data_IF_850239967130
#
_entry.id   IF_850239967130
#
_cell.length_a   1.000
_cell.length_b   1.000
_cell.length_c   1.000
_cell.angle_alpha   90.00
_cell.angle_beta   90.00
_cell.angle_gamma   90.00
#
_symmetry.space_group_name_H-M   'P 1'
#
loop_
_entity.id
_entity.type
_entity.pdbx_description
1 polymer ?
#
# COMPACT_ATOMS: atom_id res chain seq x y z
N UNK A 1 -49.76 -25.42 80.93
CA UNK A 1 -49.10 -26.19 81.36
C UNK A 1 -47.68 -25.10 81.02
N UNK A 2 -46.91 -25.03 81.54
CA UNK A 2 -45.34 -25.42 81.59
C UNK A 2 -44.98 -23.90 80.74
N UNK A 3 -44.56 -22.96 81.26
CA UNK A 3 -43.10 -21.85 81.48
C UNK A 3 -42.69 -20.97 80.42
N UNK A 4 -42.38 -20.45 79.86
CA UNK A 4 -41.71 -19.32 79.45
C UNK A 4 -40.53 -19.49 80.13
N UNK A 5 -39.06 -19.26 79.81
CA UNK A 5 -37.91 -19.23 81.24
C UNK A 5 -37.23 -18.54 80.16
N UNK A 6 -36.94 -16.96 80.81
CA UNK A 6 -35.94 -15.85 80.54
C UNK A 6 -34.54 -16.73 80.83
N UNK A 7 -33.95 -16.16 79.16
CA UNK A 7 -31.95 -16.04 79.66
C UNK A 7 -31.87 -15.56 78.23
N UNK A 8 -31.37 -14.34 78.79
CA UNK A 8 -29.98 -14.10 77.86
C UNK A 8 -28.59 -13.93 79.10
N UNK A 9 -27.43 -13.84 78.45
CA UNK A 9 -26.86 -13.35 77.48
C UNK A 9 -25.32 -13.78 76.40
N UNK A 10 -24.54 -13.48 75.48
CA UNK A 10 -23.06 -13.04 75.19
C UNK A 10 -22.46 -14.46 74.36
N UNK A 11 -21.91 -14.69 73.67
CA UNK A 11 -20.93 -13.35 73.14
C UNK A 11 -21.04 -14.01 71.38
N UNK A 12 -20.65 -12.41 70.49
CA UNK A 12 -19.82 -11.89 69.72
C UNK A 12 -19.19 -13.20 68.65
N UNK A 13 -20.13 -13.54 67.51
CA UNK A 13 -19.21 -13.82 65.96
C UNK A 13 -20.43 -13.34 65.41
N UNK A 14 -19.79 -12.98 64.07
CA UNK A 14 -20.42 -12.50 63.10
C UNK A 14 -20.60 -10.95 62.42
N UNK A 15 -19.77 -10.73 62.28
CA UNK A 15 -19.69 -8.82 61.88
C UNK A 15 -19.49 -9.45 60.17
N UNK A 16 -19.94 -8.74 59.87
CA UNK A 16 -19.80 -8.09 57.97
C UNK A 16 -18.64 -8.69 57.38
N UNK A 17 -18.88 -9.57 56.45
CA UNK A 17 -17.63 -9.99 55.51
C UNK A 17 -17.81 -8.55 54.42
N UNK A 18 -16.91 -7.33 54.70
CA UNK A 18 -16.33 -6.83 53.53
C UNK A 18 -15.47 -7.93 53.30
N UNK A 19 -15.64 -7.98 51.81
CA UNK A 19 -14.83 -8.09 50.80
C UNK A 19 -14.11 -7.13 51.06
N UNK A 20 -12.96 -7.26 51.29
CA UNK A 20 -11.68 -6.40 50.53
C UNK A 20 -11.12 -6.58 48.53
N UNK A 21 -11.80 -5.60 48.44
CA UNK A 21 -11.24 -5.72 46.83
C UNK A 21 -9.55 -5.30 46.36
N UNK A 22 -9.18 -6.76 46.24
CA UNK A 22 -7.68 -5.86 46.04
C UNK A 22 -7.79 -5.03 44.97
N UNK A 23 -7.51 -3.57 44.83
CA UNK A 23 -7.06 -2.59 44.24
C UNK A 23 -5.83 -3.69 43.06
N UNK A 24 -6.32 -3.82 42.17
CA UNK A 24 -5.45 -3.94 41.21
C UNK A 24 -4.40 -3.40 40.98
N UNK A 25 -3.07 -3.08 41.12
CA UNK A 25 -2.61 -2.30 40.64
C UNK A 25 -2.71 -2.13 39.06
N UNK A 26 -2.90 -0.84 38.45
CA UNK A 26 -2.81 -1.09 36.97
C UNK A 26 -1.22 -1.79 36.54
N UNK A 27 -1.91 -3.41 35.58
CA UNK A 27 -0.25 -3.34 35.02
C UNK A 27 0.15 -2.41 33.89
N UNK A 28 1.27 -1.56 33.68
CA UNK A 28 1.97 -0.76 33.16
C UNK A 28 0.81 -0.66 31.37
N UNK A 29 0.51 0.58 31.69
CA UNK A 29 -0.17 1.10 30.56
C UNK A 29 1.03 0.75 29.10
N UNK A 30 0.49 -0.10 28.28
CA UNK A 30 1.28 0.25 26.67
C UNK A 30 0.52 0.57 26.28
N UNK A 31 1.24 2.47 26.46
CA UNK A 31 0.81 3.60 25.81
C UNK A 31 0.05 3.54 24.33
N UNK A 32 -0.93 3.12 24.54
CA UNK A 32 -1.54 3.66 23.00
C UNK A 32 -0.65 4.63 22.01
N UNK A 33 -0.29 4.78 21.02
CA UNK A 33 0.93 5.84 20.55
C UNK A 33 0.37 6.83 20.03
N UNK A 34 -0.43 7.84 20.52
CA UNK A 34 -1.02 8.37 20.64
C UNK A 34 -0.97 9.98 19.67
N UNK A 35 0.75 9.74 19.93
CA UNK A 35 1.26 11.62 20.01
C UNK A 35 2.81 10.82 19.26
N UNK A 36 3.37 11.36 18.02
CA UNK A 36 4.73 11.16 17.88
C UNK A 36 4.68 12.48 17.16
N UNK A 37 5.40 13.40 18.37
CA UNK A 37 5.30 14.41 17.76
C UNK A 37 6.55 14.93 16.74
N UNK A 38 6.31 15.94 16.15
CA UNK A 38 5.13 16.42 16.17
C UNK A 38 4.52 16.13 15.38
N UNK A 39 3.76 14.79 15.46
CA UNK A 39 2.53 14.59 14.13
C UNK A 39 1.50 14.00 15.73
N UNK A 40 0.06 14.02 15.13
CA UNK A 40 -0.93 13.70 15.93
C UNK A 40 -1.54 12.35 15.49
N UNK A 41 -1.26 11.53 15.76
CA UNK A 41 -1.90 9.97 14.91
C UNK A 41 -3.63 10.29 14.96
N UNK A 42 -4.11 10.21 13.59
CA UNK A 42 -5.60 10.05 13.60
C UNK A 42 -6.05 8.53 13.66
N UNK A 43 -7.11 8.40 13.19
CA UNK A 43 -7.86 7.33 13.36
C UNK A 43 -6.50 6.07 12.37
N UNK A 44 -6.54 5.04 12.62
CA UNK A 44 -5.58 3.96 11.79
C UNK A 44 -5.90 3.39 10.47
N UNK A 45 -5.27 3.56 9.29
CA UNK A 45 -5.36 3.59 8.41
C UNK A 45 -5.21 2.34 8.48
N UNK A 46 -6.19 1.39 7.15
CA UNK A 46 -5.94 0.08 7.37
C UNK A 46 -4.58 -0.63 7.38
N UNK A 47 -4.57 -2.07 7.79
CA UNK A 47 -3.52 -3.14 8.14
C UNK A 47 -3.67 -3.71 6.80
N UNK A 48 -2.54 -3.22 6.33
CA UNK A 48 -1.86 -3.63 4.67
C UNK A 48 -0.92 -4.51 4.68
N UNK A 49 -0.33 -5.42 3.86
CA UNK A 49 0.46 -6.43 3.96
C UNK A 49 1.90 -5.72 4.47
N UNK A 50 2.45 -4.70 4.09
CA UNK A 50 4.06 -3.89 4.16
C UNK A 50 4.00 -3.45 5.88
N UNK A 51 3.37 -3.73 6.88
CA UNK A 51 2.85 -2.73 8.27
C UNK A 51 1.77 -2.30 8.46
N UNK A 52 1.43 -0.88 9.62
CA UNK A 52 0.93 -0.26 10.16
C UNK A 52 1.18 0.75 9.60
N UNK A 53 0.13 1.38 8.93
CA UNK A 53 0.34 2.74 8.53
C UNK A 53 -0.95 3.60 8.87
N UNK A 54 -0.74 4.59 9.59
CA UNK A 54 -1.47 5.30 10.42
C UNK A 54 -1.30 6.81 9.51
N UNK A 55 -2.34 7.50 9.84
CA UNK A 55 -2.91 8.77 9.29
C UNK A 55 -2.65 9.76 10.47
N UNK A 56 -1.89 11.15 10.28
CA UNK A 56 -1.56 11.84 11.24
C UNK A 56 -1.18 13.38 10.73
N UNK A 57 -1.82 13.91 11.54
CA UNK A 57 -1.52 15.49 11.61
C UNK A 57 -0.27 15.96 12.03
N UNK A 58 0.28 16.90 11.03
CA UNK A 58 1.53 17.78 11.65
C UNK A 58 1.13 18.93 12.25
N UNK A 59 2.12 18.71 13.43
CA UNK A 59 0.80 19.80 14.50
C UNK A 59 1.68 21.17 14.28
N UNK A 60 3.05 21.47 13.30
CA UNK A 60 3.11 22.63 13.03
C UNK A 60 2.38 23.36 11.83
N UNK A 61 2.20 22.78 10.86
CA UNK A 61 1.93 22.44 9.62
C UNK A 61 0.32 22.41 9.38
N UNK A 62 -0.23 22.20 9.79
CA UNK A 62 -1.80 21.29 9.70
C UNK A 62 -2.08 20.01 8.48
N UNK A 63 -0.45 20.10 8.11
CA UNK A 63 -0.57 18.70 6.60
C UNK A 63 -0.89 17.61 7.22
N UNK A 64 -1.91 16.51 6.67
CA UNK A 64 -2.35 15.32 6.83
C UNK A 64 -1.20 14.55 5.87
N UNK A 65 -0.19 13.59 6.73
CA UNK A 65 0.87 12.89 6.53
C UNK A 65 0.28 11.49 6.88
N UNK A 66 0.87 10.21 6.15
CA UNK A 66 0.70 8.68 6.30
C UNK A 66 2.20 8.57 6.92
N UNK A 67 1.77 7.63 8.07
CA UNK A 67 2.79 7.09 9.37
C UNK A 67 3.26 5.86 8.51
N UNK A 68 4.75 5.31 8.24
CA UNK A 68 4.60 3.70 7.58
C UNK A 68 5.58 3.06 8.92
N UNK A 69 5.14 2.19 9.74
CA UNK A 69 5.75 2.00 10.70
C UNK A 69 6.22 0.55 9.74
N UNK A 70 8.04 0.82 10.13
CA UNK A 70 8.74 -0.25 9.31
C UNK A 70 8.53 -1.76 10.51
N UNK A 71 8.46 -2.69 10.24
CA UNK A 71 8.88 -4.26 11.22
C UNK A 71 10.35 -4.38 11.74
N UNK A 72 10.15 -4.17 12.79
CA UNK A 72 11.46 -4.52 13.87
C UNK A 72 12.11 -6.35 13.14
N UNK A 73 13.12 -6.08 12.81
CA UNK A 73 13.56 -7.82 12.38
C UNK A 73 13.07 -8.70 14.17
N UNK A 74 12.75 -9.75 13.62
CA UNK A 74 12.36 -10.74 14.61
C UNK A 74 13.34 -11.37 15.99
N UNK A 75 14.50 -11.14 15.04
CA UNK A 75 15.62 -11.08 15.52
C UNK A 75 16.31 -10.18 17.08
N UNK A 76 15.43 -10.08 18.14
CA UNK A 76 15.42 -9.13 19.29
C UNK A 76 16.78 -9.05 19.70
N UNK A 77 17.14 -7.78 19.78
CA UNK A 77 18.64 -6.93 20.01
C UNK A 77 19.95 -7.38 19.41
N UNK A 78 20.41 -5.94 18.59
CA UNK A 78 21.60 -5.88 18.20
C UNK A 78 21.86 -5.71 16.40
N UNK A 79 20.92 -6.13 15.58
CA UNK A 79 21.33 -5.78 14.06
C UNK A 79 20.49 -4.74 13.79
N UNK A 80 21.20 -3.87 13.65
CA UNK A 80 21.11 -1.95 12.83
C UNK A 80 19.47 -2.31 11.99
N UNK A 81 19.19 -1.30 11.36
CA UNK A 81 18.09 -1.10 10.60
C UNK A 81 18.34 -1.81 9.11
N UNK A 82 17.17 -2.78 9.36
CA UNK A 82 17.71 -3.33 7.78
C UNK A 82 18.22 -3.04 6.34
N UNK A 83 19.06 -3.69 5.50
CA UNK A 83 19.29 -2.91 4.52
C UNK A 83 18.14 -2.52 3.56
N UNK A 84 17.45 -3.30 3.54
CA UNK A 84 15.79 -3.32 2.95
C UNK A 84 15.42 -1.88 2.75
N UNK A 85 15.04 -1.28 4.36
CA UNK A 85 14.67 -0.08 4.75
C UNK A 85 15.45 0.73 4.21
N UNK A 86 16.75 0.83 4.25
CA UNK A 86 17.91 1.67 3.96
C UNK A 86 17.88 2.22 2.56
N UNK A 87 17.51 0.87 2.01
CA UNK A 87 17.23 1.23 0.52
C UNK A 87 16.16 1.63 -0.41
N UNK A 88 15.19 1.22 0.46
CA UNK A 88 13.34 2.10 0.47
C UNK A 88 13.71 3.59 0.79
N UNK A 89 14.28 4.16 1.87
CA UNK A 89 14.71 5.20 2.01
C UNK A 89 15.49 6.29 0.92
N UNK A 90 16.74 5.27 0.62
CA UNK A 90 17.56 6.03 -0.74
C UNK A 90 16.83 6.07 -2.20
N UNK A 91 15.70 4.68 -2.00
CA UNK A 91 15.52 5.05 -3.31
C UNK A 91 13.95 6.50 -3.54
N UNK A 92 13.63 6.73 -2.42
CA UNK A 92 12.52 7.55 -1.85
C UNK A 92 13.16 8.90 -1.89
N UNK A 93 14.27 9.29 -1.67
CA UNK A 93 15.18 10.47 -1.51
C UNK A 93 15.78 10.27 -3.30
N UNK A 94 15.94 9.84 -3.79
CA UNK A 94 16.28 10.10 -4.99
C UNK A 94 15.72 10.05 -6.04
N UNK A 95 14.29 9.81 -6.11
CA UNK A 95 13.44 10.02 -6.56
C UNK A 95 12.11 11.38 -6.11
N UNK A 96 12.75 11.97 -5.27
CA UNK A 96 12.07 13.26 -5.22
C UNK A 96 11.66 14.10 -6.43
N UNK A 97 10.40 15.12 -5.99
CA UNK A 97 10.09 15.93 -7.35
C UNK A 97 9.48 15.36 -8.32
N UNK A 98 9.11 14.42 -8.34
CA UNK A 98 8.00 13.32 -9.31
C UNK A 98 6.89 13.56 -9.21
N UNK A 99 5.56 13.88 -9.72
CA UNK A 99 3.87 14.60 -9.26
C UNK A 99 3.66 12.82 -9.12
N UNK A 100 4.10 12.00 -9.68
CA UNK A 100 3.49 10.42 -9.71
C UNK A 100 4.61 9.77 -8.79
N UNK A 101 5.04 10.33 -8.07
CA UNK A 101 5.46 8.91 -6.96
C UNK A 101 5.64 9.71 -5.62
N UNK A 102 5.54 8.77 -4.83
CA UNK A 102 5.30 9.42 -3.14
C UNK A 102 6.10 9.89 -2.97
N UNK A 103 6.17 11.02 -2.22
CA UNK A 103 7.28 11.68 -1.51
C UNK A 103 7.11 11.44 0.21
N UNK A 104 8.92 11.42 -0.15
CA UNK A 104 8.91 10.48 1.62
C UNK A 104 9.39 12.59 2.16
N UNK A 105 8.33 12.49 3.24
CA UNK A 105 8.43 14.12 3.59
C UNK A 105 9.77 13.76 5.00
N UNK A 106 9.31 12.84 6.28
CA UNK A 106 10.63 12.75 7.10
C UNK A 106 10.99 11.19 7.36
N UNK A 107 11.57 10.91 8.46
CA UNK A 107 12.44 10.28 9.21
C UNK A 107 12.40 9.86 10.56
N UNK A 108 11.49 9.87 11.42
CA UNK A 108 11.58 8.97 12.34
C UNK A 108 12.51 8.54 13.03
N UNK A 109 13.47 7.95 13.68
CA UNK A 109 14.41 7.34 13.86
C UNK A 109 14.40 6.54 15.17
N UNK A 110 13.26 6.64 16.19
CA UNK A 110 13.25 5.91 17.03
C UNK A 110 11.60 5.71 17.68
N UNK A 111 10.53 4.90 17.30
CA UNK A 111 11.03 3.95 16.25
C UNK A 111 11.11 4.36 15.02
N UNK A 112 12.13 3.63 14.52
CA UNK A 112 12.02 3.80 12.56
C UNK A 112 10.91 3.90 11.96
N UNK A 113 10.33 5.25 11.45
CA UNK A 113 8.86 5.34 10.80
C UNK A 113 9.38 6.47 9.38
N UNK A 114 8.70 5.83 8.70
CA UNK A 114 8.96 6.61 7.25
C UNK A 114 7.07 7.56 7.02
N UNK A 115 7.47 9.14 7.15
CA UNK A 115 6.44 10.15 7.00
C UNK A 115 6.52 10.26 5.67
N UNK A 116 5.17 9.84 5.13
CA UNK A 116 4.72 10.03 3.32
C UNK A 116 4.04 11.34 3.33
N UNK A 117 4.20 11.44 2.31
CA UNK A 117 2.46 12.54 1.51
C UNK A 117 1.62 11.74 1.80
N UNK A 118 0.10 12.24 2.10
CA UNK A 118 -1.14 11.13 2.41
C UNK A 118 -2.06 10.97 1.00
N UNK A 119 -2.09 10.27 0.63
CA UNK A 119 -3.24 9.79 -0.39
C UNK A 119 -4.40 9.57 -0.13
N UNK A 120 -5.89 9.70 -0.11
CA UNK A 120 -6.36 9.34 0.34
C UNK A 120 -7.41 7.55 -0.02
N UNK A 121 -6.95 7.14 -0.80
CA UNK A 121 -7.11 6.06 -1.83
C UNK A 121 -5.62 5.01 -1.97
N UNK A 122 -6.22 3.66 -2.47
CA UNK A 122 -4.98 2.83 -3.12
C UNK A 122 -6.31 2.34 -4.25
N UNK A 123 -5.47 2.29 -5.83
CA UNK A 123 -6.13 1.62 -6.97
C UNK A 123 -7.01 0.34 -6.14
N UNK A 124 -6.75 -0.19 -5.25
CA UNK A 124 -7.36 -1.82 -4.80
C UNK A 124 -8.51 -1.71 -4.34
N UNK A 125 -8.41 -0.57 -3.36
CA UNK A 125 -9.63 -0.19 -2.67
C UNK A 125 -10.65 0.54 -3.18
N UNK A 126 -10.57 1.42 -4.24
CA UNK A 126 -11.02 1.82 -5.58
C UNK A 126 -12.40 0.67 -6.15
N UNK A 127 -11.45 -0.07 -7.03
CA UNK A 127 -11.66 -1.06 -7.56
C UNK A 127 -12.10 -2.37 -6.93
N UNK A 128 -12.27 -2.79 -5.72
CA UNK A 128 -13.19 -3.22 -4.69
C UNK A 128 -14.63 -2.60 -4.26
N UNK A 129 -14.05 -1.37 -4.09
CA UNK A 129 -15.69 -0.60 -3.79
C UNK A 129 -16.61 -0.10 -4.71
N UNK A 130 -15.71 -0.16 -5.68
CA UNK A 130 -16.74 0.48 -6.84
C UNK A 130 -17.89 -0.42 -7.58
N UNK A 131 -19.08 -0.20 -8.08
CA UNK A 131 -19.85 -1.05 -8.53
C UNK A 131 -19.86 -1.45 -9.89
N UNK A 132 -19.42 -0.29 -10.40
CA UNK A 132 -18.69 -0.34 -12.11
C UNK A 132 -17.43 -0.52 -12.68
N UNK A 133 -16.29 -1.20 -13.60
CA UNK A 133 -15.44 -0.73 -13.91
C UNK A 133 -15.10 0.63 -14.00
N UNK A 134 -13.91 1.50 -14.30
CA UNK A 134 -13.63 2.52 -14.46
C UNK A 134 -13.88 2.88 -15.82
N UNK A 135 -14.15 4.04 -16.04
CA UNK A 135 -14.52 4.67 -17.86
C UNK A 135 -13.31 4.88 -18.09
N UNK A 136 -13.66 3.90 -19.24
CA UNK A 136 -11.94 4.09 -20.29
C UNK A 136 -11.17 5.75 -20.25
N UNK A 137 -11.91 6.66 -20.10
CA UNK A 137 -11.18 7.67 -19.94
C UNK A 137 -10.26 8.01 -18.38
N UNK A 138 -10.67 7.47 -17.60
CA UNK A 138 -10.22 6.89 -16.57
C UNK A 138 -9.06 6.18 -16.34
N UNK A 139 -9.22 5.21 -16.94
CA UNK A 139 -7.89 4.08 -17.26
C UNK A 139 -7.27 4.24 -17.86
N UNK A 140 -7.42 5.57 -19.29
CA UNK A 140 -6.06 5.81 -19.79
C UNK A 140 -5.82 7.44 -19.16
N UNK A 141 -6.04 7.88 -18.13
CA UNK A 141 -5.55 8.83 -17.32
C UNK A 141 -4.83 8.27 -16.17
N UNK A 142 -4.94 7.31 -15.45
CA UNK A 142 -4.81 6.37 -14.46
C UNK A 142 -3.33 6.08 -15.16
N UNK A 143 -3.22 4.97 -16.11
CA UNK A 143 -2.13 4.31 -16.90
C UNK A 143 -1.10 5.70 -17.13
N UNK A 144 -1.38 6.73 -17.54
CA UNK A 144 -0.55 7.63 -17.96
C UNK A 144 -0.24 8.18 -16.77
N UNK A 145 -0.64 8.23 -15.54
CA UNK A 145 0.04 8.88 -14.56
C UNK A 145 0.95 8.04 -14.33
N UNK A 146 0.90 6.47 -13.90
CA UNK A 146 1.93 5.32 -13.95
C UNK A 146 2.81 5.50 -14.83
N UNK A 147 2.42 4.85 -16.23
CA UNK A 147 3.76 5.45 -17.40
C UNK A 147 4.12 6.95 -16.85
N UNK A 148 4.08 8.13 -16.50
CA UNK A 148 4.67 9.35 -16.04
C UNK A 148 5.78 8.83 -14.82
N UNK A 149 5.51 8.47 -14.18
CA UNK A 149 5.83 8.02 -12.97
C UNK A 149 6.88 6.79 -13.08
N UNK A 150 6.72 5.60 -13.83
CA UNK A 150 7.48 4.89 -14.32
C UNK A 150 8.42 5.12 -15.10
N UNK A 151 8.29 6.24 -15.83
CA UNK A 151 9.65 6.62 -16.90
C UNK A 151 10.51 7.28 -16.43
N UNK A 152 10.05 8.50 -15.00
CA UNK A 152 10.67 9.14 -14.30
C UNK A 152 11.57 7.82 -13.47
N UNK A 153 10.82 7.05 -12.90
CA UNK A 153 11.64 6.16 -11.73
C UNK A 153 12.95 4.89 -12.93
N UNK A 154 12.27 4.62 -14.19
CA UNK A 154 13.36 4.41 -14.87
C UNK A 154 14.27 4.77 -15.42
N UNK A 155 14.46 6.50 -15.44
CA UNK A 155 15.31 7.09 -15.87
C UNK A 155 16.15 7.94 -14.73
N UNK A 156 15.68 7.29 -13.98
CA UNK A 156 16.82 7.15 -12.42
C UNK A 156 17.54 5.93 -12.25
N UNK A 157 17.43 4.94 -12.67
CA UNK A 157 18.27 3.74 -12.97
C UNK A 157 17.30 2.57 -11.99
N UNK A 158 16.10 2.91 -11.37
CA UNK A 158 15.33 1.94 -10.76
C UNK A 158 14.52 1.42 -11.17
N UNK A 159 14.09 0.13 -10.87
CA UNK A 159 12.85 -1.27 -11.45
C UNK A 159 12.27 -0.95 -9.60
N UNK A 160 11.30 -0.99 -10.06
CA UNK A 160 9.91 -0.85 -8.97
C UNK A 160 9.50 -2.30 -8.45
N UNK A 161 9.39 -3.41 -9.41
CA UNK A 161 9.49 -4.66 -9.48
C UNK A 161 7.84 -4.97 -8.46
N UNK A 162 6.96 -4.13 -8.21
CA UNK A 162 6.13 -4.86 -7.21
C UNK A 162 4.60 -3.31 -7.60
N UNK A 163 4.84 -3.27 -8.91
CA UNK A 163 3.68 -2.45 -9.79
C UNK A 163 2.18 -3.19 -9.49
N UNK A 164 1.41 -2.60 -8.66
CA UNK A 164 -0.39 -3.45 -8.25
C UNK A 164 -1.03 -2.13 -7.74
N UNK A 165 -2.14 -2.67 -8.12
CA UNK A 165 -3.44 -1.95 -7.62
C UNK A 165 -3.15 -1.30 -5.94
N UNK A 166 -2.80 -2.26 -4.88
CA UNK A 166 -2.34 -1.92 -3.45
C UNK A 166 -1.25 -0.95 -3.50
N UNK A 167 -0.35 -0.95 -4.42
CA UNK A 167 1.07 0.21 -4.57
C UNK A 167 0.80 0.88 -5.58
N UNK A 168 -0.16 1.71 -5.80
CA UNK A 168 -0.84 2.77 -6.83
C UNK A 168 -2.00 3.55 -5.91
N UNK A 169 -1.15 4.45 -5.37
CA UNK A 169 -2.03 5.41 -4.27
C UNK A 169 -2.88 6.73 -5.63
N UNK A 170 -4.03 7.07 -5.07
CA UNK A 170 -4.73 7.74 -5.56
C UNK A 170 -5.14 9.36 -4.79
N UNK A 171 -4.33 10.20 -5.80
CA UNK A 171 -5.29 11.78 -4.37
C UNK A 171 -6.78 11.80 -4.90
N UNK A 172 -7.22 13.00 -4.28
CA UNK A 172 -8.38 13.52 -3.96
C UNK A 172 -8.80 14.22 -5.20
N UNK A 173 -7.23 14.72 -6.15
CA UNK A 173 -7.35 15.55 -7.23
C UNK A 173 -6.72 14.66 -8.48
N UNK A 174 -7.52 13.39 -8.24
CA UNK A 174 -7.38 12.68 -9.25
C UNK A 174 -6.18 12.22 -10.09
N UNK A 175 -5.33 12.24 -9.47
CA UNK A 175 -3.41 11.93 -9.87
C UNK A 175 -2.85 10.41 -9.26
N UNK A 176 -2.67 9.58 -9.52
CA UNK A 176 -1.83 8.50 -9.69
C UNK A 176 -0.30 8.77 -9.05
N UNK A 177 -0.50 8.12 -7.90
CA UNK A 177 1.49 7.95 -7.19
C UNK A 177 1.67 6.83 -7.30
N UNK A 178 3.23 6.34 -7.40
CA UNK A 178 3.29 5.16 -7.48
C UNK A 178 4.06 5.12 -5.80
N UNK A 179 3.77 3.65 -4.93
CA UNK A 179 4.14 3.89 -3.55
C UNK A 179 4.58 2.22 -3.44
N UNK A 180 5.12 2.36 -2.46
CA UNK A 180 6.47 1.06 -1.59
C UNK A 180 7.15 0.66 -2.30
N UNK A 181 8.23 1.06 -2.59
CA UNK A 181 9.79 0.82 -2.69
C UNK A 181 10.75 0.10 -2.00
N UNK A 182 9.80 -0.84 -1.25
CA UNK A 182 10.84 -1.78 -0.55
C UNK A 182 11.67 -2.75 -0.85
N UNK A 183 10.62 -3.41 -2.60
CA UNK A 183 11.29 -4.34 -3.07
C UNK A 183 11.88 -3.48 -4.12
N UNK A 184 12.44 -2.15 -4.66
CA UNK A 184 12.98 -1.79 -5.60
C UNK A 184 14.34 -2.27 -5.62
N UNK A 185 14.92 -1.90 -6.81
CA UNK A 185 16.41 -2.17 -6.82
C UNK A 185 16.70 -1.05 -8.23
N UNK A 186 18.19 -0.80 -7.98
CA UNK A 186 18.70 -0.06 -9.16
C UNK A 186 19.05 -1.14 -10.14
N UNK A 187 19.38 -0.60 -10.94
CA UNK A 187 19.58 -1.40 -12.83
C UNK A 187 20.86 -1.44 -12.38
N UNK A 188 21.27 -3.29 -11.97
CA UNK A 188 22.47 -3.62 -12.64
C UNK A 188 23.03 -4.96 -13.43
N UNK A 189 23.61 -4.39 -14.48
CA UNK A 189 23.88 -5.81 -15.82
C UNK A 189 24.25 -6.85 -15.08
N UNK A 190 24.82 -7.03 -14.29
CA UNK A 190 25.70 -8.23 -13.26
C UNK A 190 24.66 -8.57 -12.02
N UNK A 191 23.75 -7.99 -11.95
CA UNK A 191 22.83 -8.91 -11.09
C UNK A 191 22.29 -9.83 -10.72
N UNK A 192 22.39 -10.91 -10.18
CA UNK A 192 21.51 -11.95 -10.39
C UNK A 192 20.51 -11.38 -9.28
N UNK A 193 19.26 -10.67 -9.60
CA UNK A 193 17.97 -10.21 -8.69
C UNK A 193 17.55 -11.52 -8.00
N UNK A 194 17.54 -11.54 -6.86
CA UNK A 194 16.65 -12.43 -5.90
C UNK A 194 14.86 -13.02 -6.49
N UNK A 195 14.83 -13.91 -6.28
CA UNK A 195 13.50 -14.59 -6.55
C UNK A 195 12.77 -14.09 -5.16
N UNK A 196 12.39 -12.69 -5.06
CA UNK A 196 11.63 -12.48 -3.55
C UNK A 196 9.82 -13.01 -3.67
N UNK A 197 9.65 -13.43 -2.36
CA UNK A 197 7.91 -13.98 -3.08
C UNK A 197 7.18 -12.48 -2.70
N UNK A 198 7.11 -12.44 -3.61
CA UNK A 198 6.25 -10.91 -4.57
C UNK A 198 4.35 -11.21 -4.84
N UNK A 199 3.70 -10.37 -5.25
CA UNK A 199 2.31 -10.50 -5.83
C UNK A 199 2.44 -10.70 -6.73
N UNK A 200 1.87 -11.94 -7.19
CA UNK A 200 2.18 -13.48 -8.11
C UNK A 200 1.28 -12.91 -9.62
N UNK A 201 0.29 -12.32 -9.25
CA UNK A 201 -0.84 -11.78 -10.18
C UNK A 201 -0.06 -10.73 -11.01
N UNK A 202 0.83 -9.98 -11.15
CA UNK A 202 0.90 -9.00 -11.85
C UNK A 202 2.97 -9.11 -12.30
N UNK A 203 3.56 -10.32 -11.80
CA UNK A 203 4.68 -10.75 -12.20
C UNK A 203 5.29 -11.39 -13.79
N UNK A 204 5.97 -10.41 -14.05
CA UNK A 204 6.07 -10.91 -15.69
C UNK A 204 6.87 -12.29 -16.02
N UNK A 205 6.98 -12.91 -17.13
CA UNK A 205 6.92 -14.16 -17.27
C UNK A 205 8.71 -14.27 -16.66
N UNK A 206 9.44 -13.67 -17.06
CA UNK A 206 10.94 -13.69 -17.17
C UNK A 206 11.19 -13.99 -15.54
N UNK A 207 10.50 -12.85 -14.94
CA UNK A 207 11.08 -13.47 -13.17
C UNK A 207 10.56 -14.46 -12.50
N UNK A 208 9.47 -15.20 -13.14
CA UNK A 208 9.49 -16.51 -12.58
C UNK A 208 10.05 -17.80 -13.58
N UNK A 209 10.14 -17.43 -14.66
CA UNK A 209 11.50 -18.27 -15.06
C UNK A 209 12.91 -18.05 -14.29
N UNK A 210 13.12 -16.82 -13.93
CA UNK A 210 14.44 -16.32 -13.10
C UNK A 210 15.27 -16.08 -14.59
N UNK A 211 14.91 -15.77 -15.49
CA UNK A 211 15.90 -14.84 -16.64
C UNK A 211 16.25 -13.56 -16.09
N UNK A 212 16.84 -12.95 -16.55
CA UNK A 212 17.69 -11.72 -16.27
C UNK A 212 16.13 -10.78 -16.98
N UNK A 213 15.77 -9.46 -16.28
CA UNK A 213 15.07 -9.04 -16.33
C UNK A 213 15.76 -7.60 -16.26
N UNK A 214 14.80 -6.59 -16.92
CA UNK A 214 15.42 -5.13 -16.41
C UNK A 214 13.84 -4.34 -16.11
N UNK A 215 13.86 -3.01 -16.66
CA UNK A 215 12.49 -2.14 -16.43
C UNK A 215 11.17 -2.75 -17.02
N UNK A 216 11.06 -3.66 -18.36
CA UNK A 216 10.09 -4.05 -18.95
C UNK A 216 9.15 -4.68 -17.95
N UNK A 217 9.29 -5.45 -16.97
CA UNK A 217 8.52 -6.33 -15.82
C UNK A 217 8.11 -5.33 -15.25
N UNK A 218 8.03 -3.98 -15.10
CA UNK A 218 7.12 -2.82 -14.45
C UNK A 218 5.47 -2.48 -15.23
N UNK A 219 6.63 -2.46 -16.68
CA UNK A 219 5.49 -2.47 -17.62
C UNK A 219 4.53 -3.46 -18.10
N UNK A 220 5.26 -4.76 -18.07
CA UNK A 220 3.95 -6.15 -17.53
C UNK A 220 2.69 -5.54 -16.96
N UNK A 221 3.29 -5.32 -15.83
CA UNK A 221 2.50 -5.11 -14.05
C UNK A 221 1.21 -3.99 -14.62
N UNK A 222 1.58 -2.79 -15.48
CA UNK A 222 1.12 -1.73 -16.30
C UNK A 222 -0.37 -2.74 -16.83
N UNK A 223 0.14 -3.80 -17.51
CA UNK A 223 -0.84 -3.99 -18.38
C UNK A 223 -1.84 -4.75 -17.84
N UNK A 224 -1.06 -5.50 -16.80
CA UNK A 224 -2.39 -6.28 -15.49
C UNK A 224 -3.12 -5.40 -15.30
N UNK A 225 -2.75 -4.30 -14.42
CA UNK A 225 -3.33 -2.98 -14.03
C UNK A 225 -4.15 -2.51 -14.71
N UNK A 226 -3.75 -1.97 -15.30
CA UNK A 226 -4.83 -1.63 -16.87
C UNK A 226 -5.81 -2.18 -17.51
N UNK A 227 -6.06 -3.72 -17.35
CA UNK A 227 -7.11 -4.53 -17.89
C UNK A 227 -7.59 -4.64 -16.33
N UNK A 228 -7.36 -4.88 -15.29
CA UNK A 228 -7.84 -4.52 -13.87
C UNK A 228 -9.21 -3.49 -13.80
N UNK A 229 -8.46 -2.30 -14.12
CA UNK A 229 -9.05 -1.27 -14.06
C UNK A 229 -10.22 -1.14 -14.99
N UNK A 230 -10.41 -1.74 -16.15
CA UNK A 230 -11.33 -1.55 -17.35
C UNK A 230 -12.23 -3.07 -16.86
N UNK A 231 -12.12 -4.10 -16.61
CA UNK A 231 -12.94 -5.10 -15.96
C UNK A 231 -13.12 -5.05 -14.66
N UNK A 232 -12.79 -4.32 -13.75
CA UNK A 232 -12.70 -4.78 -12.17
C UNK A 232 -12.59 -6.13 -11.66
N UNK A 233 -11.44 -6.86 -12.44
CA UNK A 233 -10.97 -8.09 -11.90
C UNK A 233 -9.80 -8.63 -12.22
N UNK A 234 -9.01 -9.66 -11.77
CA UNK A 234 -7.66 -9.25 -11.73
C UNK A 234 -7.71 -10.22 -13.31
N UNK A 235 -6.32 -9.73 -14.05
CA UNK A 235 -6.26 -9.84 -15.10
C UNK A 235 -5.94 -11.49 -15.23
N UNK A 236 -4.41 -11.73 -15.41
CA UNK A 236 -3.97 -12.93 -14.86
C UNK A 236 -4.00 -13.75 -13.01
N UNK A 237 -5.26 -14.65 -13.09
CA UNK A 237 -4.93 -15.05 -11.85
C UNK A 237 -4.60 -16.35 -11.49
N UNK A 238 -3.44 -16.56 -11.57
CA UNK A 238 -2.70 -18.20 -11.12
C UNK A 238 -2.79 -18.30 -9.77
N UNK A 239 -2.41 -19.48 -9.34
CA UNK A 239 -2.86 -19.85 -7.68
C UNK A 239 -1.72 -20.21 -7.45
N UNK A 240 -0.57 -20.42 -8.46
CA UNK A 240 1.08 -20.65 -8.45
C UNK A 240 1.41 -20.52 -9.34
N UNK A 241 2.94 -20.50 -9.45
CA UNK A 241 3.80 -19.84 -10.33
C UNK A 241 3.82 -20.70 -11.89
N UNK A 242 3.47 -21.73 -11.45
CA UNK A 242 3.62 -22.47 -12.77
C UNK A 242 2.15 -22.23 -13.77
N UNK A 243 1.23 -21.94 -13.15
CA UNK A 243 -0.03 -21.63 -13.28
C UNK A 243 0.09 -20.20 -13.87
N UNK A 244 0.50 -19.61 -13.26
CA UNK A 244 0.51 -18.03 -13.70
C UNK A 244 1.85 -17.88 -14.85
N UNK A 245 2.53 -18.54 -15.09
CA UNK A 245 3.18 -18.63 -16.29
C UNK A 245 2.73 -19.25 -17.23
N UNK A 246 1.48 -20.01 -17.19
CA UNK A 246 0.80 -21.05 -18.08
C UNK A 246 -0.28 -19.70 -18.73
N UNK A 247 -0.21 -18.78 -17.67
CA UNK A 247 -1.39 -17.74 -18.06
C UNK A 247 -0.89 -16.35 -18.87
N UNK A 248 0.62 -15.89 -18.30
CA UNK A 248 1.37 -15.56 -18.95
C UNK A 248 1.38 -15.71 -20.91
N UNK A 249 1.97 -16.89 -20.83
CA UNK A 249 2.19 -17.46 -22.09
C UNK A 249 1.19 -17.72 -22.89
N UNK A 250 -0.09 -17.20 -22.56
CA UNK A 250 -1.11 -17.94 -23.06
C UNK A 250 -2.17 -16.17 -23.48
N UNK A 251 -1.26 -15.20 -23.33
CA UNK A 251 -2.47 -13.90 -22.46
C UNK A 251 -2.36 -13.38 -24.68
N UNK A 252 -1.34 -13.66 -25.35
CA UNK A 252 -1.98 -13.01 -26.47
C UNK A 252 -3.45 -13.40 -26.96
N UNK A 253 -3.87 -14.84 -26.37
CA UNK A 253 -5.08 -14.88 -26.29
C UNK A 253 -6.20 -14.29 -26.20
N UNK A 254 -6.41 -13.85 -24.86
CA UNK A 254 -6.86 -12.67 -24.47
C UNK A 254 -6.82 -11.04 -24.67
N UNK A 255 -5.57 -10.76 -25.67
CA UNK A 255 -5.45 -9.62 -25.87
C UNK A 255 -5.64 -9.17 -27.38
N UNK A 256 -6.21 -10.04 -28.21
CA UNK A 256 -6.29 -9.91 -30.01
C UNK A 256 -7.02 -8.87 -30.19
N UNK A 257 -7.76 -8.01 -29.74
CA UNK A 257 -8.43 -6.98 -29.92
C UNK A 257 -7.90 -5.42 -29.53
N UNK A 258 -7.06 -5.71 -28.17
CA UNK A 258 -6.47 -4.97 -27.67
C UNK A 258 -5.29 -4.21 -27.80
N UNK A 259 -5.11 -3.05 -29.02
CA UNK A 259 -3.69 -2.46 -29.25
C UNK A 259 -2.78 -2.09 -28.22
N UNK A 260 -3.11 -1.47 -26.85
CA UNK A 260 -2.19 -1.26 -26.01
C UNK A 260 -1.71 -2.52 -25.04
N UNK A 261 -2.66 -3.61 -24.94
CA UNK A 261 -2.03 -4.33 -24.56
C UNK A 261 -1.50 -5.07 -25.18
N UNK A 262 -1.79 -5.32 -26.74
CA UNK A 262 -0.61 -5.81 -27.24
C UNK A 262 0.91 -5.02 -27.64
N UNK A 263 1.19 -3.81 -27.04
CA UNK A 263 2.33 -3.02 -27.27
C UNK A 263 2.43 -3.08 -25.67
N UNK A 264 2.11 -3.76 -24.91
CA UNK A 264 2.75 -3.99 -23.23
C UNK A 264 3.14 -5.25 -22.91
N UNK A 265 2.32 -6.44 -24.00
CA UNK A 265 2.78 -7.88 -23.40
C UNK A 265 3.80 -8.70 -24.65
N UNK A 266 3.12 -8.38 -25.70
CA UNK A 266 3.64 -8.99 -27.25
C UNK A 266 4.97 -7.92 -27.61
N UNK A 267 4.85 -6.18 -28.08
CA UNK A 267 5.93 -5.93 -28.27
C UNK A 267 6.87 -5.11 -27.37
N UNK A 268 6.75 -5.49 -25.76
CA UNK A 268 7.12 -5.24 -24.80
C UNK A 268 7.81 -3.46 -24.33
N UNK A 269 7.19 -2.49 -25.44
CA UNK A 269 7.15 -1.43 -24.89
C UNK A 269 7.73 -0.70 -23.78
N UNK A 270 8.48 0.34 -23.77
CA UNK A 270 8.76 1.37 -22.52
C UNK A 270 7.87 1.97 -21.99
N UNK A 271 8.29 2.88 -20.80
CA UNK A 271 7.25 3.61 -20.46
C UNK A 271 7.05 4.82 -21.81
N UNK A 272 8.68 5.28 -21.51
CA UNK A 272 8.35 6.68 -22.67
C UNK A 272 7.41 6.37 -23.96
N UNK A 273 7.33 5.18 -24.47
CA UNK A 273 7.49 4.69 -25.62
C UNK A 273 5.79 4.43 -25.67
N UNK A 274 5.13 3.87 -24.83
CA UNK A 274 3.66 4.04 -24.33
C UNK A 274 2.80 4.93 -24.18
N UNK A 275 3.27 6.14 -23.70
CA UNK A 275 3.64 7.46 -23.10
C UNK A 275 2.71 8.62 -24.86
N UNK A 276 4.07 7.79 -25.58
CA UNK A 276 3.35 8.57 -26.94
C UNK A 276 2.83 7.63 -27.65
N UNK A 277 2.22 6.93 -27.25
CA UNK A 277 1.56 5.82 -28.24
C UNK A 277 -0.03 6.29 -28.82
N UNK A 278 -0.94 5.79 -29.76
CA UNK A 278 -1.90 6.52 -29.63
C UNK A 278 -3.11 6.49 -28.76
N UNK A 279 -2.46 5.18 -28.13
CA UNK A 279 -3.82 4.72 -27.08
C UNK A 279 -3.83 6.12 -26.40
N UNK A 280 -2.53 6.93 -26.00
CA UNK A 280 -2.79 7.96 -24.59
C UNK A 280 -2.67 9.15 -25.15
N UNK A 281 -2.91 9.36 -26.62
CA UNK A 281 -2.28 10.51 -27.04
C UNK A 281 -3.60 10.91 -27.85
N UNK A 282 -4.61 10.26 -28.07
CA UNK A 282 -6.02 10.53 -28.35
C UNK A 282 -6.53 11.29 -27.07
N UNK A 283 -7.24 11.92 -26.71
CA UNK A 283 -7.72 12.39 -25.86
C UNK A 283 -8.95 11.86 -24.97
N UNK A 284 -8.49 11.29 -23.54
CA UNK A 284 -10.03 10.77 -22.71
C UNK A 284 -10.52 12.15 -22.60
N UNK A 285 -11.84 11.84 -23.17
CA UNK A 285 -13.04 12.70 -22.99
C UNK A 285 -12.87 13.61 -21.63
N UNK A 286 -13.40 14.66 -21.26
CA UNK A 286 -12.52 15.60 -20.47
C UNK A 286 -13.06 15.59 -19.04
N UNK A 287 -12.17 16.54 -18.34
CA UNK A 287 -12.43 16.56 -17.09
C UNK A 287 -13.77 16.66 -16.78
N UNK A 288 -14.74 16.12 -16.94
CA UNK A 288 -15.94 16.04 -16.17
C UNK A 288 -16.60 14.98 -14.93
N UNK A 289 -17.24 15.84 -14.04
CA UNK A 289 -16.80 15.86 -12.81
C UNK A 289 -17.53 14.59 -12.26
N UNK A 290 -18.24 13.80 -13.20
CA UNK A 290 -19.19 13.11 -12.95
C UNK A 290 -19.06 11.78 -13.10
N UNK A 291 -18.01 10.97 -13.59
CA UNK A 291 -17.10 9.40 -13.43
C UNK A 291 -16.49 8.95 -12.57
N UNK A 292 -16.45 9.47 -11.02
CA UNK A 292 -15.90 9.20 -10.15
C UNK A 292 -16.98 9.21 -8.90
N UNK A 293 -17.23 8.28 -8.17
CA UNK A 293 -18.33 8.97 -6.73
C UNK A 293 -17.38 10.14 -5.83
N UNK A 294 -18.13 10.31 -5.74
CA UNK A 294 -17.52 11.91 -4.67
C UNK A 294 -17.47 10.79 -3.45
N UNK A 295 -16.19 10.47 -3.10
CA UNK A 295 -16.04 9.37 -2.02
C UNK A 295 -16.49 10.98 -0.68
N UNK A 296 -16.79 10.34 -0.06
CA UNK A 296 -17.27 11.57 1.52
C UNK A 296 -15.24 11.67 1.66
N UNK A 297 -14.68 12.67 2.07
CA UNK A 297 -13.25 12.50 2.66
C UNK A 297 -13.99 11.86 3.57
N UNK A 298 -12.87 11.24 3.98
CA UNK A 298 -12.70 10.05 5.15
C UNK A 298 -11.86 11.16 6.49
N UNK A 299 -12.50 12.62 6.56
CA UNK A 299 -11.83 13.92 7.04
C UNK A 299 -13.22 13.72 7.82
N UNK A 300 -14.62 13.02 7.51
CA UNK A 300 -15.24 13.84 8.42
C UNK A 300 -16.10 12.34 9.66
N UNK A 301 -15.42 12.06 10.32
CA UNK A 301 -15.95 10.85 11.18
C UNK A 301 -15.26 11.61 12.86
N UNK A 302 -16.29 12.28 13.88
CA UNK A 302 -16.48 12.34 15.21
C UNK A 302 -15.76 10.75 15.77
#
# INVERSE_FOLDING_TARGET
>A
MKKHVIKKPKSLSGVIRRKVEKTKTPKDDEKDPKIVAPYTILNPVEQGSYGHVSRALQTSSGLIVAIKRLKASPSGASEGVPLTVVREIKCLQLLEGSEHVIELLDVISSPLQLVLEFCEHDLKSLITSHVSPFSLSAVKRIVKDILTGLEFIHGHGVIHRDIKPANLLYTQSRVTKIADFGLARLVDPEAEYTREVVSLWYRAPEIMAGEKYATDVDIWAVGCVARELDTGHVFLRGRNELEQLQLCNSVGDKIKDDMFLKSVFEDRLSASELLYSDYLTEDPVPRERLLMPTFPSRASGE
#
